data_IF_014461736783
#
_entry.id   IF_014461736783
#
_cell.length_a   1.000
_cell.length_b   1.000
_cell.length_c   1.000
_cell.angle_alpha   90.00
_cell.angle_beta   90.00
_cell.angle_gamma   90.00
#
_symmetry.space_group_name_H-M   'P 1'
#
loop_
_entity.id
_entity.type
_entity.pdbx_description
1 polymer ?
#
# COMPACT_ATOMS: atom_id res chain seq x y z
N UNK A 1 0.40 -26.78 -8.28
CA UNK A 1 0.85 -26.94 -7.43
C UNK A 1 -0.23 -26.49 -6.35
N UNK A 2 -0.25 -26.85 -5.37
CA UNK A 2 -0.95 -26.26 -3.99
C UNK A 2 0.37 -25.74 -3.32
N UNK A 3 0.08 -24.65 -2.42
CA UNK A 3 0.33 -23.80 -1.62
C UNK A 3 1.37 -24.99 -0.56
N UNK A 4 0.71 -25.84 -0.17
CA UNK A 4 1.47 -26.56 0.71
C UNK A 4 2.02 -27.50 0.29
N UNK A 5 1.73 -28.10 -0.86
CA UNK A 5 3.29 -28.97 -1.74
C UNK A 5 4.39 -27.91 -1.83
N UNK A 6 3.98 -26.66 -2.29
CA UNK A 6 5.16 -25.24 -2.38
C UNK A 6 5.99 -25.30 -0.93
N UNK A 7 5.16 -25.31 -0.45
CA UNK A 7 6.19 -24.46 1.26
C UNK A 7 6.57 -25.62 1.59
N UNK A 8 5.68 -27.03 2.05
CA UNK A 8 6.66 -28.26 2.28
C UNK A 8 7.72 -28.49 1.75
N UNK A 9 8.01 -28.67 0.70
CA UNK A 9 9.24 -28.63 -0.24
C UNK A 9 10.03 -27.87 -0.36
N UNK A 10 9.94 -26.31 -0.50
CA UNK A 10 11.05 -25.32 -0.72
C UNK A 10 10.76 -24.36 0.87
N UNK A 11 9.60 -23.42 0.49
CA UNK A 11 9.53 -22.22 1.25
C UNK A 11 9.42 -22.35 2.39
N UNK A 12 9.37 -23.77 3.32
CA UNK A 12 9.92 -24.30 5.15
C UNK A 12 10.97 -24.05 5.34
N UNK A 13 12.32 -24.29 3.79
CA UNK A 13 13.30 -24.18 4.42
C UNK A 13 13.69 -22.42 3.93
N UNK A 14 13.05 -22.24 3.21
CA UNK A 14 13.61 -20.69 2.95
C UNK A 14 13.42 -19.66 4.30
N UNK A 15 11.96 -20.25 4.91
CA UNK A 15 11.37 -19.19 6.02
C UNK A 15 12.46 -19.69 7.13
N UNK A 16 13.10 -20.84 7.50
CA UNK A 16 13.91 -21.17 8.25
C UNK A 16 15.74 -20.52 8.20
N UNK A 17 15.48 -19.78 7.24
CA UNK A 17 17.07 -19.15 6.66
C UNK A 17 17.74 -19.38 5.91
N UNK A 18 17.29 -20.85 5.34
CA UNK A 18 18.32 -21.78 4.23
C UNK A 18 18.48 -20.63 2.95
N UNK A 19 19.83 -20.27 2.62
CA UNK A 19 19.57 -19.48 1.51
C UNK A 19 19.84 -20.78 0.24
N UNK A 20 19.27 -20.10 -1.01
CA UNK A 20 19.86 -20.27 -2.39
C UNK A 20 18.75 -21.68 -2.39
N UNK A 21 17.28 -21.81 -1.65
CA UNK A 21 16.73 -22.79 -1.74
C UNK A 21 15.50 -22.69 -3.68
N UNK A 22 15.05 -21.58 -3.34
CA UNK A 22 14.08 -21.20 -4.60
C UNK A 22 14.74 -19.96 -5.67
N UNK A 23 15.37 -19.36 -4.93
CA UNK A 23 16.30 -17.91 -5.45
C UNK A 23 17.14 -17.73 -5.00
N UNK A 24 18.69 -17.10 -5.26
CA UNK A 24 19.85 -16.87 -4.76
C UNK A 24 20.18 -15.89 -3.58
N UNK A 25 20.72 -16.90 -2.61
CA UNK A 25 20.83 -15.77 -1.10
C UNK A 25 19.68 -16.15 -0.46
N UNK A 26 19.35 -14.80 0.71
CA UNK A 26 18.46 -15.22 1.78
C UNK A 26 17.32 -14.67 1.60
N UNK A 27 15.92 -15.34 1.47
CA UNK A 27 14.80 -14.48 1.60
C UNK A 27 14.71 -13.59 3.24
N UNK A 28 14.53 -12.24 2.75
CA UNK A 28 14.51 -11.06 4.09
C UNK A 28 13.07 -11.09 4.29
N UNK A 29 12.34 -11.11 3.32
CA UNK A 29 10.37 -10.72 3.96
C UNK A 29 9.87 -11.81 3.38
N UNK A 30 8.78 -11.89 4.49
CA UNK A 30 8.02 -12.78 3.79
C UNK A 30 6.40 -11.79 4.50
N UNK A 31 5.66 -12.16 3.57
CA UNK A 31 4.17 -11.34 3.13
C UNK A 31 3.00 -12.58 3.82
N UNK A 32 2.43 -11.80 4.87
CA UNK A 32 1.26 -13.06 5.41
C UNK A 32 0.29 -12.79 4.74
N UNK A 33 -0.53 -13.83 4.18
CA UNK A 33 -1.97 -13.70 3.35
C UNK A 33 -3.05 -13.85 4.56
N UNK A 34 -3.89 -13.35 4.69
CA UNK A 34 -4.99 -13.13 5.77
C UNK A 34 -5.27 -14.71 5.20
N UNK A 35 -5.30 -15.44 6.08
CA UNK A 35 -6.12 -16.97 6.22
C UNK A 35 -7.67 -16.82 6.16
N UNK A 36 -8.57 -17.66 5.77
CA UNK A 36 -9.71 -17.74 5.46
C UNK A 36 -9.94 -18.13 7.43
N UNK A 37 -10.63 -17.53 7.93
CA UNK A 37 -10.96 -17.73 9.53
C UNK A 37 -10.84 -19.41 10.01
N UNK A 38 -10.31 -20.33 8.98
CA UNK A 38 -10.32 -21.24 9.70
C UNK A 38 -8.60 -22.37 9.35
N UNK A 39 -7.71 -21.39 8.46
CA UNK A 39 -6.56 -21.32 7.78
C UNK A 39 -5.26 -21.30 8.67
N UNK A 40 -4.41 -21.84 8.60
CA UNK A 40 -3.40 -21.22 9.30
C UNK A 40 -2.75 -19.84 8.23
N UNK A 41 -2.14 -18.89 8.88
CA UNK A 41 -1.63 -18.03 8.20
C UNK A 41 -0.40 -18.53 7.11
N UNK A 42 -0.75 -17.69 5.54
CA UNK A 42 0.12 -18.50 4.77
C UNK A 42 1.75 -17.18 4.86
N UNK A 43 2.98 -17.75 4.91
CA UNK A 43 4.40 -17.19 4.96
C UNK A 43 4.59 -17.22 3.06
N UNK A 44 4.57 -16.11 2.25
CA UNK A 44 4.62 -16.25 0.79
C UNK A 44 5.96 -15.34 0.75
N UNK A 45 7.41 -15.77 0.53
CA UNK A 45 8.48 -15.44 0.18
C UNK A 45 8.39 -14.06 -0.64
N UNK A 46 8.85 -12.80 -0.23
CA UNK A 46 9.37 -11.99 -0.74
C UNK A 46 10.36 -11.62 -1.35
N UNK A 47 10.70 -11.83 -2.55
CA UNK A 47 12.45 -11.71 -3.10
C UNK A 47 12.79 -10.32 -3.29
N UNK A 48 14.11 -9.89 -2.98
CA UNK A 48 14.57 -8.56 -3.57
C UNK A 48 14.41 -7.81 -5.25
N UNK A 49 14.14 -9.24 -5.90
CA UNK A 49 13.81 -9.37 -7.20
C UNK A 49 12.55 -8.70 -7.29
N UNK A 50 11.76 -9.44 -6.62
CA UNK A 50 9.98 -9.22 -6.63
C UNK A 50 9.60 -7.42 -6.06
N UNK A 51 10.36 -6.85 -5.44
CA UNK A 51 10.30 -5.84 -4.68
C UNK A 51 11.08 -4.59 -6.09
N UNK A 52 12.16 -4.78 -6.16
CA UNK A 52 12.51 -4.28 -7.29
C UNK A 52 11.71 -4.12 -8.88
N UNK A 53 10.97 -5.41 -9.53
CA UNK A 53 10.14 -5.12 -10.18
C UNK A 53 8.69 -4.46 -10.14
N UNK A 54 8.10 -4.85 -8.62
CA UNK A 54 6.84 -4.30 -8.24
C UNK A 54 7.52 -1.93 -8.61
N UNK A 55 8.49 -1.99 -7.69
CA UNK A 55 8.85 -0.46 -8.06
C UNK A 55 8.88 -0.08 -9.21
N UNK A 56 9.69 -0.73 -10.38
CA UNK A 56 9.71 -0.41 -11.71
C UNK A 56 8.76 -0.48 -12.32
N UNK A 57 7.49 -1.27 -11.83
CA UNK A 57 6.18 -1.20 -12.83
C UNK A 57 5.37 -0.28 -12.11
N UNK A 58 5.69 0.34 -10.99
CA UNK A 58 4.84 1.29 -10.69
C UNK A 58 5.32 2.45 -11.11
N UNK A 59 6.22 2.54 -11.16
CA UNK A 59 7.43 4.09 -11.43
C UNK A 59 6.73 4.16 -12.98
N UNK A 60 6.82 2.90 -13.74
CA UNK A 60 6.28 3.05 -15.61
C UNK A 60 4.54 3.48 -15.20
N UNK A 61 4.24 3.54 -14.27
CA UNK A 61 2.73 3.16 -14.39
C UNK A 61 2.35 4.76 -13.94
N UNK A 62 3.03 5.67 -12.88
CA UNK A 62 3.02 6.91 -12.75
C UNK A 62 3.85 7.60 -14.14
N UNK A 63 4.63 7.69 -14.55
CA UNK A 63 5.24 7.85 -15.32
C UNK A 63 4.04 7.83 -17.07
N UNK A 64 3.10 7.02 -17.44
CA UNK A 64 2.46 6.64 -17.85
C UNK A 64 1.53 7.68 -18.15
N UNK A 65 0.80 8.19 -17.02
CA UNK A 65 -0.04 9.44 -16.37
C UNK A 65 0.63 10.48 -17.00
N UNK A 66 1.65 10.29 -17.76
CA UNK A 66 2.23 11.52 -18.69
C UNK A 66 1.26 11.89 -19.90
N UNK A 67 0.62 10.89 -20.77
CA UNK A 67 -0.07 10.66 -21.84
C UNK A 67 -1.65 11.15 -21.90
N UNK A 68 -1.78 11.77 -20.34
CA UNK A 68 -3.28 12.12 -20.12
C UNK A 68 -3.18 13.50 -20.00
N UNK A 69 -3.88 14.17 -20.85
CA UNK A 69 -3.74 15.91 -21.10
C UNK A 69 -4.86 16.44 -20.02
N UNK A 70 -5.73 15.89 -19.54
CA UNK A 70 -6.25 16.56 -18.61
C UNK A 70 -5.64 16.59 -17.60
N UNK A 71 -4.69 15.92 -16.81
CA UNK A 71 -3.99 15.98 -15.77
C UNK A 71 -3.10 17.53 -15.59
N UNK A 72 -3.08 18.12 -14.63
CA UNK A 72 -2.17 19.21 -14.12
C UNK A 72 -1.25 19.14 -14.59
N UNK A 73 -0.10 20.32 -15.14
CA UNK A 73 0.91 20.09 -15.22
C UNK A 73 2.22 19.93 -13.96
N UNK A 74 1.37 20.18 -12.96
CA UNK A 74 2.00 19.93 -11.11
C UNK A 74 1.76 18.72 -10.77
N UNK A 75 1.09 18.01 -11.42
CA UNK A 75 0.46 16.30 -10.92
C UNK A 75 1.80 15.92 -9.87
N UNK A 76 3.12 15.87 -11.01
CA UNK A 76 3.93 15.16 -10.76
C UNK A 76 4.53 15.42 -8.94
N UNK A 77 4.50 16.62 -8.68
CA UNK A 77 4.82 17.00 -7.90
C UNK A 77 4.36 17.24 -6.89
N UNK A 78 3.01 16.67 -6.68
CA UNK A 78 2.12 16.62 -5.87
C UNK A 78 1.95 15.11 -4.79
N UNK A 79 1.58 14.81 -3.40
CA UNK A 79 1.45 14.01 -2.40
C UNK A 79 1.26 12.99 -3.27
N UNK A 80 1.41 11.76 -3.14
CA UNK A 80 0.82 10.29 -3.33
C UNK A 80 0.09 9.73 -2.20
N UNK A 81 -0.93 9.75 -1.64
CA UNK A 81 -1.07 8.82 -0.19
C UNK A 81 -1.42 7.11 -0.61
N UNK A 82 -0.39 6.42 -0.14
CA UNK A 82 -0.63 5.38 -0.35
C UNK A 82 -1.46 4.35 1.51
N UNK A 83 -2.63 4.31 1.28
CA UNK A 83 -3.09 3.73 2.16
C UNK A 83 -2.94 1.46 2.44
N UNK A 84 -2.13 1.49 2.69
CA UNK A 84 -1.97 -0.29 3.27
C UNK A 84 -1.52 -0.46 4.80
N UNK A 85 -1.32 -1.98 4.62
CA UNK A 85 -0.78 -2.38 6.28
C UNK A 85 0.15 -1.83 6.71
N UNK A 86 0.85 -2.34 7.96
CA UNK A 86 1.51 -1.37 8.54
C UNK A 86 3.66 -1.55 8.06
N UNK A 87 4.06 -0.36 8.36
CA UNK A 87 5.70 -1.23 7.61
C UNK A 87 6.19 -1.07 9.17
N UNK A 88 5.47 -0.97 10.40
CA UNK A 88 6.78 -2.11 11.38
C UNK A 88 6.24 -3.38 11.17
N UNK A 89 7.27 -4.01 10.38
CA UNK A 89 7.00 -5.65 9.95
C UNK A 89 7.45 -5.88 11.39
N UNK A 90 7.17 -7.52 11.77
CA UNK A 90 7.31 -8.43 12.43
C UNK A 90 8.72 -8.87 12.21
N UNK A 91 10.11 -9.40 13.57
CA UNK A 91 11.28 -9.66 13.17
C UNK A 91 11.27 -10.85 13.98
N UNK A 92 11.22 -12.26 13.16
CA UNK A 92 11.27 -13.21 13.62
C UNK A 92 12.76 -14.12 14.27
N UNK A 93 13.37 -13.16 14.32
CA UNK A 93 15.15 -13.58 14.46
C UNK A 93 15.99 -13.80 13.04
N UNK A 94 14.72 -14.39 12.33
CA UNK A 94 15.56 -14.95 10.80
C UNK A 94 14.84 -13.57 9.37
N UNK A 95 13.88 -13.63 9.69
CA UNK A 95 13.25 -12.49 8.28
C UNK A 95 12.25 -11.97 9.43
N UNK A 96 11.65 -10.40 8.26
CA UNK A 96 10.65 -9.58 8.65
C UNK A 96 9.68 -10.25 8.03
N UNK A 97 8.28 -10.23 8.76
CA UNK A 97 7.15 -10.90 8.03
C UNK A 97 5.78 -9.65 8.28
N UNK A 98 4.88 -9.93 7.57
CA UNK A 98 3.83 -8.64 7.76
C UNK A 98 3.36 -8.17 6.50
N UNK A 99 1.90 -7.20 6.27
CA UNK A 99 1.47 -7.47 4.87
C UNK A 99 2.33 -7.04 3.83
N UNK A 100 1.91 -7.28 2.38
CA UNK A 100 2.51 -7.40 0.97
C UNK A 100 3.11 -5.81 1.00
N UNK A 101 1.89 -4.97 1.03
CA UNK A 101 2.36 -3.59 1.31
C UNK A 101 2.98 -2.77 1.93
N UNK A 102 2.53 -3.44 3.60
CA UNK A 102 3.80 -2.63 4.51
C UNK A 102 5.19 -3.28 4.02
N UNK A 103 5.23 -4.36 3.42
CA UNK A 103 6.69 -4.93 2.93
C UNK A 103 6.95 -3.64 1.77
N UNK A 104 5.87 -3.63 1.09
CA UNK A 104 6.87 -2.63 -0.36
C UNK A 104 6.70 -1.43 0.17
N UNK A 105 6.15 -0.71 0.82
CA UNK A 105 5.98 0.88 0.81
C UNK A 105 7.29 0.94 1.91
N UNK A 106 7.66 0.02 2.72
CA UNK A 106 8.80 0.00 3.41
C UNK A 106 10.27 0.41 2.57
N UNK A 107 10.00 -0.40 1.74
CA UNK A 107 11.13 -0.44 0.63
C UNK A 107 10.99 0.97 -0.60
N UNK A 108 10.31 1.64 -0.02
CA UNK A 108 10.12 3.26 -1.17
C UNK A 108 11.60 3.50 -0.91
N UNK A 109 12.43 4.07 -2.43
CA UNK A 109 13.18 4.99 -2.16
C UNK A 109 13.11 6.64 -1.89
N UNK A 110 14.48 6.67 -1.15
CA UNK A 110 14.52 7.87 -0.71
C UNK A 110 13.79 8.96 -1.36
N UNK A 111 14.21 9.02 -2.54
CA UNK A 111 14.16 10.04 -3.81
C UNK A 111 12.18 10.14 -3.51
N UNK A 112 12.02 9.26 -3.50
CA UNK A 112 10.50 9.35 -3.26
C UNK A 112 9.58 9.60 -2.41
N UNK A 113 10.29 9.68 -0.90
CA UNK A 113 9.52 10.16 0.76
C UNK A 113 8.97 11.10 0.28
N UNK A 114 9.47 12.49 0.30
CA UNK A 114 9.01 13.45 0.20
C UNK A 114 7.40 13.33 -0.47
N UNK A 115 7.35 12.81 -1.17
CA UNK A 115 6.01 12.79 -1.94
C UNK A 115 5.11 11.64 -1.33
N UNK A 116 5.75 10.77 -0.51
CA UNK A 116 4.85 9.66 -0.16
C UNK A 116 3.92 10.07 1.49
N UNK A 117 2.67 10.15 1.63
CA UNK A 117 1.80 10.30 2.49
C UNK A 117 1.35 8.94 2.70
N UNK A 118 0.81 8.25 4.03
CA UNK A 118 1.18 9.01 4.83
C UNK A 118 2.41 9.45 5.82
N UNK A 119 3.73 8.97 5.20
CA UNK A 119 4.49 9.37 5.32
C UNK A 119 5.48 8.35 6.64
N UNK A 120 6.05 7.78 6.85
CA UNK A 120 6.57 6.68 7.49
C UNK A 120 6.72 6.53 8.89
N UNK A 121 6.23 7.64 9.72
CA UNK A 121 6.03 7.83 10.99
C UNK A 121 4.52 7.23 11.35
N UNK A 122 3.53 7.71 10.89
CA UNK A 122 1.92 7.42 10.23
C UNK A 122 1.80 5.49 9.87
N UNK A 123 3.07 5.59 8.57
CA UNK A 123 2.85 4.29 8.25
C UNK A 123 3.00 3.09 8.66
N UNK A 124 3.86 3.03 10.45
CA UNK A 124 4.52 2.10 11.14
C UNK A 124 3.03 1.75 11.94
N UNK A 125 2.42 2.48 12.23
CA UNK A 125 1.19 2.35 13.07
C UNK A 125 -0.05 1.09 12.42
N UNK A 126 -0.05 0.04 13.83
CA UNK A 126 -0.52 -1.24 13.36
C UNK A 126 -2.00 -0.95 13.72
N UNK A 127 -2.47 -0.10 14.56
CA UNK A 127 -4.01 -0.10 14.57
C UNK A 127 -4.17 0.77 13.95
N UNK A 128 -5.51 0.02 12.88
CA UNK A 128 -5.95 0.81 11.74
C UNK A 128 -6.94 2.24 12.39
N UNK A 129 -7.61 1.83 12.91
CA UNK A 129 -8.26 2.88 13.65
C UNK A 129 -7.86 4.57 13.99
N UNK A 130 -6.31 4.45 14.54
CA UNK A 130 -5.58 4.92 14.89
C UNK A 130 -4.40 5.72 14.05
N UNK A 131 -4.17 4.70 12.97
CA UNK A 131 -3.97 5.19 11.52
C UNK A 131 -4.90 6.19 10.95
N UNK A 132 -6.08 5.83 10.91
CA UNK A 132 -6.89 6.63 9.88
C UNK A 132 -6.94 7.73 10.85
N UNK A 133 -7.01 7.82 12.06
CA UNK A 133 -7.51 9.08 12.43
C UNK A 133 -5.96 10.42 12.48
N UNK A 134 -5.01 9.85 12.55
CA UNK A 134 -3.65 10.59 12.28
C UNK A 134 -3.99 10.76 10.58
N UNK A 135 -4.05 10.19 9.74
CA UNK A 135 -4.29 10.76 8.65
C UNK A 135 -5.44 11.72 8.37
N UNK A 136 -6.02 11.54 9.32
CA UNK A 136 -7.32 12.64 9.00
C UNK A 136 -7.17 14.09 9.03
N UNK A 137 -6.31 13.98 10.69
CA UNK A 137 -5.60 15.20 11.47
C UNK A 137 -4.97 16.01 10.52
N UNK A 138 -3.95 15.04 9.70
CA UNK A 138 -3.15 15.89 8.84
C UNK A 138 -3.87 15.82 7.28
N UNK A 139 -4.98 15.68 6.98
CA UNK A 139 -5.45 15.78 5.63
C UNK A 139 -5.50 17.06 4.91
N UNK A 140 -5.57 17.96 5.70
CA UNK A 140 -5.30 19.35 5.01
C UNK A 140 -3.76 19.97 5.30
N UNK A 141 -2.43 19.46 5.70
CA UNK A 141 -1.19 19.35 5.56
C UNK A 141 -0.93 19.33 4.13
N UNK A 142 -1.33 18.31 3.47
CA UNK A 142 -0.90 17.51 2.23
C UNK A 142 -1.78 18.26 1.47
N UNK A 143 -1.00 17.94 0.06
CA UNK A 143 -1.72 18.79 -1.74
C UNK A 143 -1.41 16.85 -2.12
N UNK A 144 -2.09 16.44 -1.82
CA UNK A 144 -2.62 15.08 -2.42
C UNK A 144 -3.24 15.10 -4.22
N UNK A 145 -2.48 14.97 -5.14
CA UNK A 145 -2.47 14.48 -6.32
C UNK A 145 -3.13 13.38 -6.44
N UNK A 146 -2.68 12.13 -6.59
CA UNK A 146 -3.04 10.87 -6.33
C UNK A 146 -3.26 9.75 -5.02
N UNK A 147 -4.45 8.91 -5.29
CA UNK A 147 -4.56 8.21 -3.83
C UNK A 147 -4.35 6.49 -4.47
N UNK A 148 -3.86 5.98 -3.42
CA UNK A 148 -3.98 4.37 -3.90
C UNK A 148 -4.06 3.65 -2.73
N UNK A 149 -5.14 2.65 -3.56
CA UNK A 149 -5.45 1.67 -1.91
C UNK A 149 -6.35 0.63 -2.34
N UNK A 150 -7.09 -0.35 -1.62
CA UNK A 150 -8.23 -0.95 -1.86
C UNK A 150 -9.61 0.05 -1.27
N UNK A 151 -10.11 0.04 -2.31
CA UNK A 151 -11.71 1.16 -2.43
C UNK A 151 -11.87 0.84 -1.26
N UNK A 152 -12.59 -0.18 -0.38
CA UNK A 152 -13.30 -0.23 0.67
C UNK A 152 -12.78 0.97 1.86
N UNK A 153 -11.63 0.88 2.05
CA UNK A 153 -10.58 1.61 3.18
C UNK A 153 -10.07 3.05 2.71
N UNK A 154 -10.30 3.37 1.23
CA UNK A 154 -10.05 4.58 0.89
C UNK A 154 -11.40 5.40 0.96
N UNK A 155 -12.86 4.58 0.71
CA UNK A 155 -13.81 4.87 0.79
C UNK A 155 -13.78 5.43 2.60
N UNK A 156 -13.96 4.94 3.72
CA UNK A 156 -14.11 5.16 4.90
C UNK A 156 -12.93 5.92 5.28
N UNK A 157 -11.65 6.27 4.81
CA UNK A 157 -11.20 7.28 4.58
C UNK A 157 -11.60 8.86 4.81
N UNK A 158 -11.55 8.76 3.02
CA UNK A 158 -12.42 9.96 2.56
C UNK A 158 -13.62 10.48 3.01
N UNK A 159 -14.60 9.70 3.79
CA UNK A 159 -15.47 9.62 4.62
C UNK A 159 -15.24 9.96 5.98
N UNK A 160 -14.74 9.57 6.38
CA UNK A 160 -14.18 10.14 8.15
C UNK A 160 -13.21 11.62 7.70
N UNK A 161 -12.74 11.76 6.71
CA UNK A 161 -11.64 13.29 6.33
C UNK A 161 -13.16 14.24 6.08
N UNK A 162 -14.35 14.26 5.16
CA UNK A 162 -14.84 14.64 5.03
C UNK A 162 -15.85 15.26 6.27
N UNK A 163 -16.18 14.34 7.33
CA UNK A 163 -17.03 14.17 8.34
C UNK A 163 -16.39 15.47 9.27
N UNK A 164 -15.28 14.95 9.36
CA UNK A 164 -14.18 15.85 10.57
C UNK A 164 -14.06 16.97 9.76
N UNK A 165 -13.61 17.22 8.79
CA UNK A 165 -13.83 18.89 8.13
C UNK A 165 -15.04 19.49 8.04
N UNK A 166 -16.27 19.08 8.32
CA UNK A 166 -17.45 19.25 7.29
C UNK A 166 -17.53 19.52 6.62
N UNK A 167 -17.07 19.49 5.27
CA UNK A 167 -17.02 19.29 4.32
C UNK A 167 -17.92 18.45 3.24
N UNK A 168 -17.68 19.16 1.86
CA UNK A 168 -18.71 18.15 1.02
C UNK A 168 -18.44 17.41 0.37
N UNK A 169 -16.91 17.65 -0.58
CA UNK A 169 -16.34 16.70 -1.41
C UNK A 169 -15.02 16.56 -0.63
N UNK A 170 -14.50 15.43 -1.08
CA UNK A 170 -12.91 15.41 0.00
C UNK A 170 -11.98 16.72 -1.20
N UNK A 171 -12.51 16.78 -2.33
CA UNK A 171 -11.59 17.70 -3.12
C UNK A 171 -11.89 19.61 -2.29
N UNK A 172 -12.70 19.75 -1.69
CA UNK A 172 -12.44 20.88 -0.64
C UNK A 172 -11.20 20.59 0.45
N UNK A 173 -10.56 19.74 0.78
CA UNK A 173 -9.63 19.51 1.19
C UNK A 173 -8.58 18.97 0.25
N UNK A 174 -8.32 18.54 -0.64
CA UNK A 174 -7.62 18.11 -1.50
C UNK A 174 -7.89 18.38 -3.21
N UNK A 175 -8.06 19.34 -3.46
CA UNK A 175 -8.22 20.42 -4.83
C UNK A 175 -7.44 19.67 -6.14
N UNK A 176 -6.55 19.43 -6.21
CA UNK A 176 -5.29 18.23 -6.76
C UNK A 176 -5.53 16.99 -7.04
N UNK A 177 -6.47 16.40 -6.18
CA UNK A 177 -7.10 15.24 -6.31
C UNK A 177 -7.01 14.48 -7.36
N UNK A 178 -6.69 14.12 -8.38
CA UNK A 178 -7.06 13.89 -9.81
C UNK A 178 -7.28 11.99 -10.57
N UNK A 179 -6.32 11.38 -9.44
CA UNK A 179 -5.85 9.90 -9.52
C UNK A 179 -6.09 9.07 -8.83
N UNK A 180 -6.96 8.33 -9.03
CA UNK A 180 -7.33 6.95 -7.61
C UNK A 180 -6.64 5.73 -8.54
N UNK A 181 -5.48 5.67 -7.85
CA UNK A 181 -5.31 3.69 -8.30
C UNK A 181 -5.76 2.90 -7.45
N UNK A 182 -6.53 1.56 -7.70
CA UNK A 182 -6.91 0.97 -6.77
C UNK A 182 -6.93 -0.47 -7.54
N UNK A 183 -6.98 -1.19 -6.25
CA UNK A 183 -6.58 -3.03 -6.67
C UNK A 183 -7.28 -4.05 -5.64
N UNK A 184 -7.51 -4.88 -5.70
CA UNK A 184 -7.69 -6.19 -4.57
C UNK A 184 -8.65 -6.46 -4.95
N UNK A 185 -9.91 -5.39 -5.29
CA UNK A 185 -10.85 -5.81 -5.40
C UNK A 185 -11.64 -5.07 -6.84
N UNK A 186 -12.77 -5.27 -7.31
CA UNK A 186 -13.48 -4.69 -8.39
C UNK A 186 -14.19 -3.70 -7.61
N UNK A 187 -13.84 -2.18 -8.43
CA UNK A 187 -13.91 -0.98 -8.23
C UNK A 187 -15.94 -0.87 -8.75
N UNK A 188 -16.35 -1.45 -9.34
CA UNK A 188 -18.11 -0.96 -9.51
C UNK A 188 -18.97 -0.97 -8.46
N UNK A 189 -19.15 -1.61 -7.23
CA UNK A 189 -19.79 -1.36 -5.82
C UNK A 189 -19.70 -0.46 -5.48
N UNK A 190 -18.20 0.33 -5.44
CA UNK A 190 -17.80 1.33 -4.87
C UNK A 190 -18.32 3.10 -5.70
N UNK A 191 -18.15 2.51 -7.01
CA UNK A 191 -18.48 3.99 -8.07
C UNK A 191 -19.86 4.45 -7.59
N UNK A 192 -20.56 4.09 -6.83
CA UNK A 192 -21.72 5.45 -6.25
C UNK A 192 -21.30 5.84 -5.13
N UNK A 193 -20.72 5.45 -4.55
CA UNK A 193 -20.01 6.11 -3.08
C UNK A 193 -19.19 6.89 -3.43
N UNK A 194 -18.27 6.73 -4.55
CA UNK A 194 -17.46 7.69 -4.48
C UNK A 194 -17.59 8.85 -5.22
N UNK A 195 -18.45 8.71 -6.60
CA UNK A 195 -19.07 9.77 -7.15
C UNK A 195 -19.74 10.81 -6.08
N UNK A 196 -20.35 10.64 -5.25
CA UNK A 196 -20.70 11.47 -4.15
C UNK A 196 -19.80 12.11 -3.13
N UNK A 197 -18.60 11.06 -2.98
CA UNK A 197 -17.26 12.25 -1.92
C UNK A 197 -16.31 12.62 -2.86
N UNK A 198 -16.57 13.00 -4.35
CA UNK A 198 -15.90 13.57 -5.02
C UNK A 198 -16.33 15.25 -5.40
#
# INVERSE_FOLDING_TARGET
HTYNQIFDAWWNKTLKGQPDVCWPGQTKYFALSSGTSEAATKHIPITRDIIKSNQKTSIRQILTLSHYKDLPSDFFIKGILMLGGSTNLNFNGISYEGDLSGIQVSQIPFWFQPFYKPGAKIAQEKDWGKKLDEIVLKAKDWDIGCVAGVPAWIQILIEKIIRHYKVKTIHEIWPNFSVYGHGGVSFEPYRKAFDKLM
#
